data_IF_538560306843
#
_entry.id   IF_538560306843
#
_cell.length_a   1.000
_cell.length_b   1.000
_cell.length_c   1.000
_cell.angle_alpha   90.00
_cell.angle_beta   90.00
_cell.angle_gamma   90.00
#
_symmetry.space_group_name_H-M   'P 1'
#
loop_
_entity.id
_entity.type
_entity.pdbx_description
1 polymer ?
#
# COMPACT_ATOMS: atom_id res chain seq x y z
N UNK A 1 1.17 -19.76 33.11
CA UNK A 1 1.23 -19.83 31.83
C UNK A 1 0.16 -18.12 31.42
N UNK A 2 -0.37 -17.89 31.93
CA UNK A 2 -1.30 -16.36 31.98
C UNK A 2 -0.47 -15.79 32.80
N UNK A 3 -0.05 -15.30 33.27
CA UNK A 3 1.30 -14.11 33.91
C UNK A 3 2.33 -13.85 33.23
N UNK A 4 2.99 -15.07 32.39
CA UNK A 4 3.94 -14.72 32.06
C UNK A 4 3.74 -14.53 30.45
N UNK A 5 2.57 -14.54 30.19
CA UNK A 5 1.76 -13.61 28.95
C UNK A 5 1.53 -12.80 29.20
N UNK A 6 1.08 -11.97 30.52
CA UNK A 6 0.62 -10.31 30.42
C UNK A 6 2.07 -9.97 30.49
N UNK A 7 3.32 -10.31 30.94
CA UNK A 7 4.34 -9.96 31.02
C UNK A 7 5.21 -9.59 29.93
N UNK A 8 4.92 -10.84 28.82
CA UNK A 8 5.40 -10.67 27.47
C UNK A 8 4.94 -9.48 26.37
N UNK A 9 3.21 -9.38 26.83
CA UNK A 9 2.64 -8.48 25.83
C UNK A 9 2.81 -6.72 26.62
N UNK A 10 3.06 -6.61 27.99
CA UNK A 10 3.67 -5.33 28.85
C UNK A 10 4.87 -5.01 27.94
N UNK A 11 5.80 -6.09 27.93
CA UNK A 11 7.36 -5.89 27.85
C UNK A 11 7.32 -5.57 26.14
N UNK A 12 6.24 -6.29 25.46
CA UNK A 12 6.33 -5.44 23.77
C UNK A 12 5.80 -4.41 23.19
N UNK A 13 4.37 -3.92 24.50
CA UNK A 13 4.28 -2.85 24.30
C UNK A 13 4.97 -1.45 24.96
N UNK A 14 6.11 -1.75 25.83
CA UNK A 14 7.03 -0.42 26.21
C UNK A 14 7.96 -0.85 25.16
N UNK A 15 8.25 -2.09 24.33
CA UNK A 15 9.62 -1.83 23.20
C UNK A 15 8.66 -1.47 21.31
N UNK A 16 7.83 -1.44 21.74
CA UNK A 16 7.12 -0.65 20.14
C UNK A 16 7.43 1.13 19.98
N UNK A 17 8.41 0.90 19.36
CA UNK A 17 8.97 2.27 18.55
C UNK A 17 8.20 2.50 17.17
N UNK A 18 7.36 3.80 17.25
CA UNK A 18 6.88 4.30 15.79
C UNK A 18 7.51 4.49 15.23
N UNK A 19 7.74 3.85 14.18
CA UNK A 19 8.40 3.33 12.91
C UNK A 19 7.71 4.17 12.31
N UNK A 20 6.94 5.01 12.02
CA UNK A 20 6.28 5.82 10.84
C UNK A 20 6.87 5.51 9.33
N UNK A 21 6.93 4.57 8.76
CA UNK A 21 7.90 3.89 7.49
C UNK A 21 6.61 3.61 6.50
N UNK A 22 5.59 4.25 6.61
CA UNK A 22 4.29 3.92 5.50
C UNK A 22 4.72 4.40 4.17
N UNK A 23 5.32 5.42 4.38
CA UNK A 23 5.47 5.83 2.46
C UNK A 23 4.97 5.86 1.60
N UNK A 24 4.60 5.44 0.42
CA UNK A 24 3.78 5.39 -0.43
C UNK A 24 3.12 3.93 -0.79
N UNK A 25 3.44 3.36 0.67
CA UNK A 25 1.99 2.07 0.48
C UNK A 25 1.01 2.05 0.64
N UNK A 26 0.60 1.57 0.31
CA UNK A 26 -1.39 1.22 0.27
C UNK A 26 -1.95 -0.04 0.93
N UNK A 27 -2.54 0.23 2.10
CA UNK A 27 -2.67 -0.75 3.11
C UNK A 27 -4.29 -1.08 2.85
N UNK A 28 -5.21 -0.87 1.96
CA UNK A 28 -6.40 -0.41 1.92
C UNK A 28 -6.94 -2.04 0.60
N UNK A 29 -6.38 -3.35 1.33
CA UNK A 29 -6.79 -4.70 0.67
C UNK A 29 -7.70 -5.13 1.59
N UNK A 30 -9.06 -5.46 1.14
CA UNK A 30 -10.34 -5.89 2.10
C UNK A 30 -10.83 -5.10 2.91
N UNK A 31 -11.64 -4.58 3.00
CA UNK A 31 -12.23 -4.05 4.08
C UNK A 31 -12.37 -4.37 5.84
N UNK A 32 -12.28 -5.92 5.71
CA UNK A 32 -12.11 -6.13 6.99
C UNK A 32 -10.66 -6.05 7.52
N UNK A 33 -9.73 -6.18 6.77
CA UNK A 33 -8.39 -5.91 7.15
C UNK A 33 -7.82 -4.52 7.48
N UNK A 34 -8.61 -3.62 6.52
CA UNK A 34 -8.68 -2.00 6.84
C UNK A 34 -9.20 -1.70 8.27
N UNK A 35 -10.24 -2.45 8.30
CA UNK A 35 -11.18 -1.84 9.37
C UNK A 35 -10.38 -2.72 11.13
N UNK A 36 -9.58 -3.61 10.55
CA UNK A 36 -8.40 -3.86 11.98
C UNK A 36 -7.61 -3.07 11.57
N UNK A 37 -6.51 -2.18 10.63
CA UNK A 37 -5.66 -1.53 10.87
C UNK A 37 -4.42 -1.79 10.88
N UNK A 38 -4.76 -2.80 9.11
CA UNK A 38 -4.00 -4.22 8.64
C UNK A 38 -3.65 -4.91 9.61
N UNK A 39 -4.16 -5.18 10.87
CA UNK A 39 -3.76 -6.75 11.54
C UNK A 39 -4.57 -7.76 11.61
N UNK A 40 -4.23 -8.09 10.23
CA UNK A 40 -4.80 -8.84 9.52
C UNK A 40 -4.19 -10.52 8.82
N UNK A 41 -3.32 -10.87 9.37
CA UNK A 41 -1.98 -11.63 8.47
C UNK A 41 -2.34 -13.18 9.24
N UNK A 42 -2.40 -13.24 10.83
CA UNK A 42 -3.03 -14.05 11.43
C UNK A 42 -4.30 -14.59 11.22
N UNK A 43 -5.39 -13.99 10.38
CA UNK A 43 -7.26 -14.06 10.87
C UNK A 43 -6.95 -14.62 8.71
N UNK A 44 -6.75 -13.43 8.10
CA UNK A 44 -6.61 -13.87 6.93
C UNK A 44 -7.35 -14.75 6.04
N UNK A 45 -8.51 -14.58 6.27
CA UNK A 45 -9.90 -15.65 6.35
C UNK A 45 -10.91 -14.97 5.48
N UNK A 46 -10.48 -14.05 4.27
CA UNK A 46 -11.26 -14.14 3.00
C UNK A 46 -10.02 -13.67 1.86
N UNK A 47 -10.67 -13.66 0.87
CA UNK A 47 -10.34 -13.98 -0.70
C UNK A 47 -8.95 -12.72 -0.57
N UNK A 48 -8.79 -11.67 0.29
CA UNK A 48 -7.74 -10.94 1.03
C UNK A 48 -6.23 -11.36 1.05
N UNK A 49 -6.52 -12.54 1.75
CA UNK A 49 -5.89 -13.34 2.08
C UNK A 49 -4.54 -13.76 1.29
N UNK A 50 -4.37 -13.63 0.07
CA UNK A 50 -3.47 -13.51 -1.22
C UNK A 50 -2.82 -12.09 -0.71
N UNK A 51 -3.03 -11.06 -0.51
CA UNK A 51 -1.96 -10.04 0.00
C UNK A 51 -1.66 -10.06 1.21
N UNK A 52 -2.64 -10.55 1.87
CA UNK A 52 -2.04 -10.65 3.74
C UNK A 52 -1.09 -11.82 4.03
N UNK A 53 -1.64 -12.90 3.74
CA UNK A 53 -1.27 -14.29 4.12
C UNK A 53 -1.64 -15.60 3.34
N UNK A 54 -0.78 -15.83 2.19
CA UNK A 54 -1.90 -17.00 1.34
C UNK A 54 -1.80 -18.28 2.15
N UNK A 55 -1.53 -18.42 2.89
CA UNK A 55 -1.71 -20.01 3.48
C UNK A 55 -3.23 -19.44 4.32
N UNK A 56 -3.93 -18.55 4.62
CA UNK A 56 -4.74 -18.37 4.55
C UNK A 56 -6.08 -18.94 4.02
N UNK A 57 -5.94 -19.22 2.69
CA UNK A 57 -6.67 -19.99 1.52
C UNK A 57 -6.88 -21.09 1.98
N UNK A 58 -6.24 -21.99 3.21
CA UNK A 58 -6.69 -23.07 3.17
C UNK A 58 -7.95 -23.24 4.19
N UNK A 59 -8.02 -22.25 4.69
CA UNK A 59 -9.41 -22.22 5.67
C UNK A 59 -10.45 -21.76 4.96
N UNK A 60 -10.53 -21.52 3.65
CA UNK A 60 -11.42 -21.03 2.55
C UNK A 60 -11.91 -22.48 2.35
N UNK A 61 -13.77 -22.58 1.72
CA UNK A 61 -14.18 -23.94 1.28
C UNK A 61 -14.71 -23.21 -0.30
N UNK A 62 -14.39 -24.07 -1.20
CA UNK A 62 -15.49 -23.54 -2.99
C UNK A 62 -14.61 -22.34 -3.38
N UNK A 63 -15.06 -21.74 -4.66
CA UNK A 63 -14.77 -20.40 -4.86
C UNK A 63 -15.34 -19.55 -4.37
N UNK A 64 -13.93 -18.65 -3.91
CA UNK A 64 -14.47 -17.26 -2.98
C UNK A 64 -14.03 -15.88 -4.54
N UNK A 65 -14.71 -14.50 -4.11
CA UNK A 65 -14.05 -13.89 -4.64
C UNK A 65 -14.40 -12.24 -3.96
N UNK A 66 -13.09 -11.49 -3.73
CA UNK A 66 -13.54 -10.23 -3.47
C UNK A 66 -13.53 -9.30 -4.04
N UNK A 67 -14.13 -8.15 -4.18
CA UNK A 67 -13.84 -6.86 -4.67
C UNK A 67 -14.08 -5.70 -4.30
N UNK A 68 -13.33 -4.72 -4.29
CA UNK A 68 -13.39 -3.42 -3.56
C UNK A 68 -12.41 -2.76 -3.95
N UNK A 69 -12.37 -1.10 -3.00
CA UNK A 69 -11.81 -0.29 -3.68
C UNK A 69 -11.83 0.54 -2.49
N UNK A 70 -10.62 1.28 -2.33
CA UNK A 70 -10.98 2.60 -0.85
C UNK A 70 -10.71 3.96 -2.03
N UNK A 71 -11.09 5.27 -1.11
CA UNK A 71 -11.23 6.38 -1.41
C UNK A 71 -9.92 7.47 -0.64
N UNK A 72 -8.67 7.25 -1.17
CA UNK A 72 -8.11 7.87 -0.65
C UNK A 72 -7.50 9.39 -0.87
N UNK A 73 -7.05 10.07 0.16
CA UNK A 73 -7.45 12.02 -0.25
C UNK A 73 -6.41 12.35 0.48
N UNK A 74 -5.04 12.12 0.10
CA UNK A 74 -3.92 12.93 0.87
C UNK A 74 -3.84 14.19 1.49
N UNK A 75 -3.69 14.80 2.11
CA UNK A 75 -3.58 16.12 2.60
C UNK A 75 -2.11 16.48 3.14
N UNK A 76 -1.27 17.55 2.45
CA UNK A 76 -0.32 18.08 2.49
C UNK A 76 -0.04 19.57 2.77
N UNK A 77 1.08 20.04 3.82
CA UNK A 77 1.59 21.32 3.89
C UNK A 77 2.81 21.43 4.12
N UNK A 78 3.45 22.82 3.13
CA UNK A 78 4.62 22.88 3.27
C UNK A 78 4.86 24.71 3.95
N UNK A 79 5.85 24.54 4.84
CA UNK A 79 5.93 25.82 5.53
C UNK A 79 7.46 25.89 5.21
N UNK A 80 7.87 27.50 4.28
CA UNK A 80 9.36 27.29 4.24
C UNK A 80 9.72 27.98 5.74
N UNK A 81 10.95 28.44 5.41
CA UNK A 81 12.00 29.00 6.23
C UNK A 81 12.52 30.24 6.09
N UNK A 82 12.63 31.48 7.11
CA UNK A 82 12.98 32.41 6.39
C UNK A 82 13.62 32.82 5.39
N UNK A 83 14.07 33.49 4.44
CA UNK A 83 12.41 34.55 4.42
C UNK A 83 10.59 34.47 4.20
N UNK A 84 10.58 33.08 3.38
CA UNK A 84 9.89 32.90 2.42
C UNK A 84 9.14 32.03 4.04
N UNK A 85 8.46 32.19 5.00
CA UNK A 85 7.05 31.63 6.37
C UNK A 85 6.20 31.15 5.56
N UNK A 86 5.62 31.58 3.94
CA UNK A 86 4.32 30.95 3.80
C UNK A 86 3.82 29.79 3.56
N UNK A 87 2.58 29.33 4.08
CA UNK A 87 2.30 28.14 4.16
C UNK A 87 1.73 27.86 2.54
N UNK A 88 2.16 26.66 2.08
CA UNK A 88 1.66 26.24 0.86
C UNK A 88 0.86 25.04 0.85
N UNK A 89 -0.28 24.41 0.20
CA UNK A 89 -1.14 23.35 0.41
C UNK A 89 -0.67 22.69 -1.16
N UNK A 90 -0.82 21.56 -0.43
CA UNK A 90 -0.90 20.51 -1.37
C UNK A 90 -2.69 20.39 -2.56
N UNK A 91 -2.60 20.53 -3.64
CA UNK A 91 -3.73 20.58 -4.56
C UNK A 91 -4.48 18.78 -4.19
N UNK A 92 -5.81 18.93 -4.16
CA UNK A 92 -6.88 18.24 -3.45
C UNK A 92 -6.63 17.15 -4.53
N UNK A 93 -6.31 15.64 -4.08
CA UNK A 93 -6.76 14.31 -5.57
C UNK A 93 -7.16 13.28 -4.65
N UNK A 94 -8.13 12.68 -5.07
CA UNK A 94 -8.41 11.52 -4.70
C UNK A 94 -8.04 10.12 -5.47
N UNK A 95 -7.23 9.41 -4.71
CA UNK A 95 -7.00 7.62 -5.22
C UNK A 95 -8.05 6.75 -5.48
N UNK A 96 -8.20 6.02 -6.38
CA UNK A 96 -9.30 4.90 -6.08
C UNK A 96 -8.41 3.42 -6.29
N UNK A 97 -7.66 3.09 -5.32
CA UNK A 97 -6.88 1.93 -5.24
C UNK A 97 -7.51 0.21 -5.40
N UNK A 98 -8.09 -0.40 -6.13
CA UNK A 98 -8.82 -0.96 -6.65
C UNK A 98 -8.44 -2.69 -6.34
N UNK A 99 -8.89 -3.66 -5.89
CA UNK A 99 -8.56 -4.74 -5.85
C UNK A 99 -9.61 -5.62 -6.29
N UNK A 100 -9.14 -6.77 -6.75
CA UNK A 100 -9.87 -8.03 -6.94
C UNK A 100 -9.55 -9.47 -6.44
N UNK A 101 -9.56 -10.33 -6.14
CA UNK A 101 -9.02 -11.12 -5.08
C UNK A 101 -9.74 -12.69 -6.03
N UNK A 102 -9.61 -13.51 -5.84
CA UNK A 102 -10.01 -14.81 -6.10
C UNK A 102 -9.63 -15.87 -5.94
N UNK A 103 -9.87 -16.88 -5.01
CA UNK A 103 -9.54 -17.68 -4.47
C UNK A 103 -10.80 -19.73 -5.04
N UNK A 104 -10.07 -20.52 -4.93
CA UNK A 104 -10.43 -22.17 -4.93
C UNK A 104 -9.73 -22.70 -4.11
N UNK A 105 -10.47 -23.40 -3.39
CA UNK A 105 -10.04 -24.66 -2.77
C UNK A 105 -10.22 -25.93 -3.86
N UNK A 106 -9.06 -26.66 -4.34
CA UNK A 106 -9.75 -27.82 -5.01
C UNK A 106 -9.52 -29.02 -4.25
N UNK A 107 -9.25 -29.23 -3.01
CA UNK A 107 -9.39 -30.19 -1.96
C UNK A 107 -9.43 -29.76 -0.66
N UNK A 108 -10.05 -30.43 0.54
CA UNK A 108 -9.86 -29.91 1.99
C UNK A 108 -8.60 -29.55 2.32
N UNK A 109 -7.56 -29.16 1.73
CA UNK A 109 -5.78 -29.09 1.77
C UNK A 109 -4.85 -28.42 0.83
N UNK A 110 -5.75 -28.27 -0.16
CA UNK A 110 -5.15 -27.46 -1.65
C UNK A 110 -5.88 -26.70 -1.86
N UNK A 111 -5.59 -25.37 -1.76
CA UNK A 111 -6.20 -24.08 -2.71
C UNK A 111 -5.07 -23.49 -3.38
N UNK A 112 -5.67 -22.39 -4.53
CA UNK A 112 -5.04 -21.31 -5.23
C UNK A 112 -5.98 -20.53 -5.22
N UNK A 113 -5.40 -19.10 -5.34
CA UNK A 113 -6.04 -17.85 -5.51
C UNK A 113 -5.11 -16.96 -6.75
N UNK A 114 -5.98 -16.13 -7.28
CA UNK A 114 -5.42 -15.09 -8.17
C UNK A 114 -5.67 -13.62 -7.75
N UNK A 115 -4.95 -12.67 -7.81
CA UNK A 115 -5.26 -11.37 -7.17
C UNK A 115 -5.20 -10.29 -8.62
N UNK A 116 -5.79 -8.92 -8.28
CA UNK A 116 -5.01 -7.58 -9.06
C UNK A 116 -5.19 -6.62 -7.66
N UNK A 117 -4.37 -6.23 -7.75
CA UNK A 117 -4.05 -5.16 -6.55
C UNK A 117 -2.85 -4.00 -6.90
N UNK A 118 -2.73 -2.89 -5.69
CA UNK A 118 -2.08 -2.24 -6.41
C UNK A 118 -1.42 -1.78 -4.78
N UNK A 119 -0.28 -2.15 -4.26
CA UNK A 119 -0.06 -2.21 -3.16
C UNK A 119 0.55 -1.00 -2.73
N UNK A 120 1.45 -0.06 -3.73
CA UNK A 120 2.11 1.08 -4.21
C UNK A 120 1.31 2.14 -4.96
N UNK A 121 1.49 3.37 -4.45
CA UNK A 121 1.11 4.48 -5.67
C UNK A 121 0.54 6.01 -4.94
N UNK A 122 0.01 6.60 -5.06
CA UNK A 122 -1.03 8.11 -4.76
C UNK A 122 -0.10 8.83 -5.56
N UNK A 123 -0.10 10.21 -4.92
CA UNK A 123 0.67 11.13 -5.97
C UNK A 123 0.60 12.66 -5.02
N UNK A 124 1.49 13.18 -5.22
CA UNK A 124 1.51 14.85 -5.01
C UNK A 124 1.39 15.53 -5.87
N UNK A 125 0.64 16.63 -5.68
CA UNK A 125 0.66 17.52 -6.70
C UNK A 125 0.60 19.39 -6.11
N UNK A 126 1.42 20.51 -6.25
CA UNK A 126 1.68 21.40 -6.44
C UNK A 126 1.32 22.73 -7.29
N UNK A 127 1.36 23.68 -6.77
CA UNK A 127 0.97 24.56 -7.66
C UNK A 127 2.29 25.19 -8.80
N UNK A 128 2.14 25.51 -9.74
CA UNK A 128 3.69 25.36 -10.81
C UNK A 128 4.74 26.53 -9.87
N UNK A 129 4.29 27.41 -8.87
CA UNK A 129 5.15 28.96 -8.57
C UNK A 129 5.44 28.28 -7.56
N UNK A 130 5.16 27.57 -6.88
CA UNK A 130 5.51 26.88 -5.74
C UNK A 130 7.06 27.41 -4.90
N UNK A 131 7.38 27.79 -3.98
CA UNK A 131 8.58 27.82 -3.15
C UNK A 131 9.43 26.52 -3.64
N UNK A 132 8.88 25.36 -3.51
CA UNK A 132 9.90 23.90 -3.82
C UNK A 132 9.51 23.40 -5.57
N UNK A 133 8.74 24.47 -6.28
CA UNK A 133 9.27 23.53 -7.80
C UNK A 133 10.13 23.42 -8.27
N UNK A 134 11.13 23.74 -7.98
CA UNK A 134 12.58 22.91 -8.83
C UNK A 134 12.69 21.62 -7.76
N UNK A 135 12.17 20.70 -6.82
CA UNK A 135 12.11 20.29 -6.16
C UNK A 135 10.84 19.03 -6.81
N UNK A 136 9.93 19.28 -6.72
CA UNK A 136 8.92 18.67 -7.31
C UNK A 136 7.06 19.50 -7.63
N UNK A 137 6.20 19.63 -8.49
CA UNK A 137 5.52 19.68 -8.71
C UNK A 137 4.35 18.85 -9.00
N UNK A 138 5.30 17.91 -9.70
CA UNK A 138 4.00 16.48 -9.30
C UNK A 138 4.96 15.24 -8.90
N UNK A 139 4.32 14.41 -8.83
CA UNK A 139 4.75 13.13 -8.47
C UNK A 139 4.05 12.25 -8.08
N UNK A 140 3.46 11.42 -9.36
CA UNK A 140 2.72 10.07 -9.00
C UNK A 140 3.70 8.85 -9.63
N UNK A 141 2.94 7.95 -8.74
CA UNK A 141 3.69 6.56 -8.44
C UNK A 141 1.96 5.48 -9.06
N UNK A 142 2.24 4.74 -9.84
CA UNK A 142 0.95 4.03 -10.21
C UNK A 142 1.97 2.45 -10.04
N UNK A 143 0.99 1.47 -9.28
CA UNK A 143 1.72 0.57 -9.45
C UNK A 143 0.24 -1.21 -9.97
N UNK A 144 0.81 -2.11 -10.04
CA UNK A 144 -0.29 -2.98 -10.86
C UNK A 144 0.14 -4.55 -10.37
N UNK A 145 -0.30 -5.16 -9.36
CA UNK A 145 0.51 -6.29 -8.82
C UNK A 145 -0.80 -7.51 -9.58
N UNK A 146 -0.30 -8.77 -10.22
CA UNK A 146 -0.72 -9.95 -10.35
C UNK A 146 -0.19 -10.80 -9.40
N UNK A 147 -0.82 -11.52 -8.06
CA UNK A 147 -0.83 -12.18 -7.63
C UNK A 147 -0.99 -13.45 -7.94
N UNK A 148 -0.57 -14.35 -8.57
CA UNK A 148 -0.70 -15.68 -8.01
C UNK A 148 0.20 -16.95 -7.15
N UNK A 149 -0.79 -17.73 -6.61
CA UNK A 149 -0.65 -18.10 -5.04
C UNK A 149 -1.20 -19.37 -5.21
N UNK A 150 -0.59 -20.74 -4.57
CA UNK A 150 -0.66 -21.50 -3.99
C UNK A 150 -0.66 -22.28 -2.71
N UNK A 151 -1.55 -22.28 -2.10
CA UNK A 151 -1.55 -22.97 -0.49
C UNK A 151 -1.92 -24.39 0.07
N UNK A 152 -1.17 -24.85 0.95
CA UNK A 152 -1.46 -26.11 1.32
C UNK A 152 -1.29 -26.59 2.93
N UNK A 153 -2.12 -27.29 2.97
CA UNK A 153 -2.79 -27.46 4.48
C UNK A 153 -1.91 -28.92 4.58
N UNK A 154 -0.50 -28.58 5.17
CA UNK A 154 0.46 -29.69 6.01
C UNK A 154 0.15 -30.27 7.02
N UNK A 155 -0.39 -30.08 8.34
CA UNK A 155 -0.84 -30.31 9.17
C UNK A 155 -2.31 -29.38 9.96
N UNK A 156 -3.13 -30.48 10.58
CA UNK A 156 -4.30 -29.74 11.15
C UNK A 156 -4.32 -28.10 11.45
N UNK A 157 -2.78 -27.60 11.98
CA UNK A 157 -3.08 -26.18 12.28
C UNK A 157 -1.84 -25.69 12.11
N UNK A 158 -0.94 -26.46 10.61
CA UNK A 158 -0.19 -25.54 9.84
C UNK A 158 -0.60 -25.53 8.23
N UNK A 159 -0.72 -24.67 7.80
CA UNK A 159 -0.78 -24.29 6.31
C UNK A 159 0.09 -23.19 6.19
N UNK A 160 1.13 -23.72 4.74
CA UNK A 160 2.09 -23.15 3.70
C UNK A 160 1.43 -22.42 2.54
N UNK A 161 2.12 -21.42 2.30
CA UNK A 161 1.90 -20.71 0.31
C UNK A 161 3.00 -20.38 -0.03
N UNK A 162 2.87 -20.70 -1.50
CA UNK A 162 3.94 -19.88 -2.67
C UNK A 162 3.30 -19.38 -3.10
N UNK A 163 4.02 -18.47 -4.35
CA UNK A 163 3.31 -18.31 -5.58
C UNK A 163 4.51 -17.19 -6.06
N UNK A 164 3.95 -16.95 -7.20
CA UNK A 164 4.69 -15.52 -7.70
C UNK A 164 3.73 -14.26 -7.91
N UNK A 165 4.58 -12.95 -7.71
CA UNK A 165 3.70 -11.61 -7.95
C UNK A 165 4.36 -10.79 -9.72
N UNK A 166 3.83 -10.88 -10.61
CA UNK A 166 3.84 -9.80 -11.92
C UNK A 166 3.67 -8.64 -11.26
N UNK A 167 4.73 -7.81 -11.37
CA UNK A 167 4.44 -5.85 -10.95
C UNK A 167 4.94 -5.36 -11.91
N UNK A 168 4.08 -4.08 -11.75
CA UNK A 168 4.35 -3.45 -12.56
C UNK A 168 3.88 -2.13 -11.99
N UNK A 169 5.00 -1.08 -12.67
CA UNK A 169 4.85 0.43 -11.96
C UNK A 169 5.33 1.13 -12.98
N UNK A 170 4.93 2.47 -12.85
CA UNK A 170 5.19 3.69 -13.54
C UNK A 170 4.98 4.72 -12.55
N UNK A 171 6.02 5.99 -12.95
CA UNK A 171 6.13 7.13 -12.13
C UNK A 171 6.37 7.89 -12.88
N UNK A 172 5.87 9.01 -12.44
CA UNK A 172 5.94 10.58 -12.78
C UNK A 172 6.38 11.44 -12.11
N UNK A 173 7.44 12.55 -12.85
CA UNK A 173 7.96 13.44 -11.73
C UNK A 173 8.01 14.62 -12.60
N UNK A 174 7.67 15.69 -12.48
CA UNK A 174 7.30 16.83 -13.12
C UNK A 174 7.95 18.12 -11.97
N UNK A 175 9.01 18.90 -12.22
CA UNK A 175 9.48 19.82 -11.61
C UNK A 175 9.99 20.51 -12.28
N UNK A 176 10.23 22.10 -12.32
CA UNK A 176 10.61 23.35 -12.81
C UNK A 176 12.42 23.20 -12.55
N UNK A 177 13.30 23.56 -13.80
CA UNK A 177 14.57 23.92 -13.64
C UNK A 177 14.57 25.55 -13.87
N UNK A 178 15.28 26.17 -13.30
CA UNK A 178 15.95 27.30 -13.92
C UNK A 178 17.19 27.82 -14.84
N UNK A 179 16.19 28.41 -15.60
CA UNK A 179 16.91 28.58 -16.93
C UNK A 179 17.74 30.06 -17.26
N UNK A 180 18.66 30.36 -15.42
CA UNK A 180 19.62 31.44 -16.12
C UNK A 180 21.03 31.14 -15.98
N UNK A 181 21.00 32.31 -16.72
CA UNK A 181 20.85 33.40 -16.81
C UNK A 181 19.98 33.93 -17.42
N UNK A 182 18.80 33.28 -18.47
CA UNK A 182 17.61 34.02 -18.82
C UNK A 182 16.46 33.51 -17.78
N UNK A 183 15.52 34.37 -18.22
CA UNK A 183 14.38 34.74 -17.44
C UNK A 183 13.41 33.48 -17.91
N UNK A 184 13.04 33.01 -17.05
CA UNK A 184 11.92 31.78 -16.92
C UNK A 184 12.92 30.29 -16.02
N UNK A 185 11.59 29.39 -16.34
CA UNK A 185 11.80 27.87 -15.99
C UNK A 185 11.41 27.13 -17.01
N UNK A 186 12.00 26.45 -17.12
CA UNK A 186 11.50 24.72 -17.88
C UNK A 186 10.99 23.40 -17.18
N UNK A 187 10.34 23.11 -17.78
CA UNK A 187 9.70 21.69 -17.26
C UNK A 187 10.68 20.92 -17.60
N UNK A 188 10.91 19.67 -16.40
CA UNK A 188 11.25 18.54 -16.45
C UNK A 188 10.97 17.13 -16.26
N UNK A 189 10.41 16.84 -17.12
CA UNK A 189 9.32 15.65 -16.71
C UNK A 189 10.22 14.69 -16.95
N UNK A 190 9.90 13.50 -15.77
CA UNK A 190 11.24 12.08 -15.75
C UNK A 190 9.41 10.93 -15.69
N UNK A 191 9.57 10.08 -16.60
CA UNK A 191 8.73 8.67 -17.02
C UNK A 191 9.85 7.14 -17.02
N UNK A 192 9.13 6.60 -16.11
CA UNK A 192 9.45 5.16 -16.08
C UNK A 192 9.45 4.30 -15.29
#
# INVERSE_FOLDING_TARGET
MREKCYITIIILALTAGKILAGGFQINEHGAKAMAMGGAYTAIANDPSAIYWNAAGMTQMQGTNFLIGTALISPKSTFRGVTPSVDINYMKSNVFFPSHLFVTHSFTSSLSAGIGITTPFGLGTEWEDDWIGRYLAIKTQLTTFWVPVTLAYNVLDNLSISGGFIYSFADVLITRKNSQSPFEGDAFVELEG
#
